data_IF_956554094796
#
_entry.id   IF_956554094796
#
_cell.length_a   1.000
_cell.length_b   1.000
_cell.length_c   1.000
_cell.angle_alpha   90.00
_cell.angle_beta   90.00
_cell.angle_gamma   90.00
#
_symmetry.space_group_name_H-M   'P 1'
#
loop_
_entity.id
_entity.type
_entity.pdbx_description
1 polymer ?
#
# COMPACT_ATOMS: atom_id res chain seq x y z
N UNK A 1 0.09 -51.85 5.36
CA UNK A 1 0.86 -51.23 4.57
C UNK A 1 0.29 -51.01 3.45
N UNK A 2 -0.20 -50.02 2.48
CA UNK A 2 -1.06 -50.77 1.26
C UNK A 2 0.36 -51.13 0.67
N UNK A 3 0.59 -51.88 -0.31
CA UNK A 3 1.18 -52.37 -1.41
C UNK A 3 2.48 -51.76 -1.28
N UNK A 4 3.30 -52.29 -0.12
CA UNK A 4 4.68 -52.43 -0.26
C UNK A 4 4.95 -53.41 0.22
N UNK A 5 5.51 -54.79 -0.62
CA UNK A 5 5.26 -56.50 -0.40
C UNK A 5 7.02 -55.77 1.16
N UNK A 6 6.47 -56.74 2.02
CA UNK A 6 7.89 -57.41 2.87
C UNK A 6 7.95 -58.93 2.78
N UNK A 7 8.95 -59.34 2.41
CA UNK A 7 9.59 -60.82 2.78
C UNK A 7 10.42 -61.64 3.63
N UNK A 8 10.65 -60.39 4.36
CA UNK A 8 11.70 -60.54 5.09
C UNK A 8 13.50 -60.62 4.47
N UNK A 9 13.35 -60.15 3.27
CA UNK A 9 14.79 -60.41 2.57
C UNK A 9 15.46 -59.70 2.74
N UNK A 10 14.93 -57.90 2.90
CA UNK A 10 15.74 -56.49 2.76
C UNK A 10 14.89 -56.02 3.65
N UNK A 11 15.48 -54.62 3.98
CA UNK A 11 14.98 -53.50 4.63
C UNK A 11 13.66 -52.47 4.00
N UNK A 12 12.36 -52.68 4.44
CA UNK A 12 11.23 -51.56 4.03
C UNK A 12 11.87 -50.35 3.78
N UNK A 13 11.72 -49.65 2.96
CA UNK A 13 12.03 -48.27 2.73
C UNK A 13 10.15 -47.79 2.35
N UNK A 14 9.87 -47.17 3.75
CA UNK A 14 8.65 -46.10 3.55
C UNK A 14 8.71 -44.79 3.26
N UNK A 15 7.91 -44.49 2.07
CA UNK A 15 7.84 -42.90 1.71
C UNK A 15 6.40 -42.17 2.37
N UNK A 16 7.03 -40.99 2.86
CA UNK A 16 5.57 -40.27 2.98
C UNK A 16 4.46 -40.30 2.67
N UNK A 17 4.06 -40.85 1.30
CA UNK A 17 2.89 -41.20 0.17
C UNK A 17 2.54 -42.18 0.82
N UNK A 18 3.73 -43.28 1.44
CA UNK A 18 2.94 -44.55 2.09
C UNK A 18 2.05 -44.16 3.17
N UNK A 19 2.35 -43.43 3.71
CA UNK A 19 1.32 -43.15 5.18
C UNK A 19 0.92 -41.91 5.79
N UNK A 20 0.56 -41.41 4.34
CA UNK A 20 -0.23 -39.94 4.24
C UNK A 20 0.45 -39.18 4.96
N UNK A 21 1.80 -39.20 5.08
CA UNK A 21 2.29 -37.70 5.71
C UNK A 21 3.57 -36.93 4.94
N UNK A 22 3.51 -35.66 5.14
CA UNK A 22 3.94 -34.52 4.47
C UNK A 22 5.75 -35.02 4.11
N UNK A 23 5.69 -34.73 3.13
CA UNK A 23 7.57 -35.27 2.43
C UNK A 23 8.14 -33.89 3.17
N UNK A 24 9.21 -35.01 3.82
CA UNK A 24 10.46 -33.92 4.59
C UNK A 24 10.93 -32.85 3.85
N UNK A 25 10.82 -32.72 2.13
CA UNK A 25 11.59 -31.88 1.60
C UNK A 25 10.31 -31.41 0.24
N UNK A 26 11.18 -31.17 -1.12
CA UNK A 26 10.34 -31.12 -2.06
C UNK A 26 9.16 -31.81 -2.23
N UNK A 27 7.52 -31.59 -2.67
CA UNK A 27 6.91 -32.93 -2.95
C UNK A 27 6.81 -32.88 -4.43
N UNK A 28 7.02 -34.23 -5.13
CA UNK A 28 7.20 -34.44 -6.89
C UNK A 28 8.39 -33.68 -7.59
N UNK A 29 8.03 -33.00 -8.65
CA UNK A 29 9.42 -32.77 -9.38
C UNK A 29 8.96 -31.32 -9.39
N UNK A 30 10.31 -30.78 -9.52
CA UNK A 30 10.01 -29.29 -10.10
C UNK A 30 9.01 -28.93 -11.64
N UNK A 31 8.08 -28.04 -11.41
CA UNK A 31 7.22 -27.78 -12.18
C UNK A 31 7.96 -26.51 -12.93
N UNK A 32 6.91 -26.42 -14.12
CA UNK A 32 7.28 -25.12 -14.69
C UNK A 32 6.37 -23.68 -14.91
N UNK A 33 6.56 -22.86 -14.18
CA UNK A 33 5.32 -21.87 -14.03
C UNK A 33 5.29 -21.88 -12.39
N UNK A 34 4.75 -20.70 -11.76
CA UNK A 34 4.11 -21.23 -10.45
C UNK A 34 2.53 -21.51 -10.41
N UNK A 35 1.79 -21.42 -11.29
CA UNK A 35 0.78 -21.39 -11.62
C UNK A 35 0.40 -23.13 -11.86
N UNK A 36 1.61 -23.96 -12.13
CA UNK A 36 1.45 -25.10 -12.68
C UNK A 36 1.04 -26.25 -11.96
N UNK A 37 0.97 -26.14 -10.58
CA UNK A 37 1.07 -26.66 -9.13
C UNK A 37 -0.70 -27.27 -9.41
N UNK A 38 -1.67 -27.79 -9.42
CA UNK A 38 -2.87 -28.31 -9.98
C UNK A 38 -3.69 -28.04 -8.20
N UNK A 39 -4.26 -27.31 -8.28
CA UNK A 39 -5.44 -27.23 -6.81
C UNK A 39 -5.54 -28.41 -6.51
N UNK A 40 -5.82 -29.65 -7.22
CA UNK A 40 -6.18 -30.81 -6.99
C UNK A 40 -4.94 -32.01 -6.64
N UNK A 41 -4.08 -31.25 -6.86
CA UNK A 41 -2.46 -32.13 -6.30
C UNK A 41 -2.84 -32.22 -4.79
N UNK A 42 -1.93 -33.53 -4.26
CA UNK A 42 -1.29 -33.61 -3.12
C UNK A 42 -0.98 -32.77 -2.32
N UNK A 43 -1.07 -32.38 -1.07
CA UNK A 43 -0.45 -31.49 -0.27
C UNK A 43 0.51 -31.19 -0.06
N UNK A 44 1.63 -30.57 -0.07
CA UNK A 44 3.27 -30.64 -0.10
C UNK A 44 3.57 -29.08 -0.26
N UNK A 45 4.90 -29.05 -0.34
CA UNK A 45 6.25 -28.16 -0.22
C UNK A 45 6.82 -27.98 -2.76
N UNK A 46 6.20 -27.50 -3.20
CA UNK A 46 6.00 -27.13 -4.68
C UNK A 46 7.56 -26.51 -5.11
N UNK A 47 8.58 -26.71 -6.13
CA UNK A 47 9.58 -26.19 -6.61
C UNK A 47 9.20 -25.52 -7.96
N UNK A 48 8.80 -24.32 -7.76
CA UNK A 48 8.14 -23.77 -9.16
C UNK A 48 9.25 -22.86 -9.97
N UNK A 49 9.88 -23.50 -11.23
CA UNK A 49 10.55 -22.48 -12.02
C UNK A 49 9.79 -20.73 -12.51
N UNK A 50 10.57 -19.87 -12.27
CA UNK A 50 9.84 -18.58 -12.35
C UNK A 50 10.26 -17.46 -13.57
N UNK A 51 11.53 -18.04 -14.23
CA UNK A 51 12.56 -17.39 -15.12
C UNK A 51 13.91 -16.93 -14.89
N UNK A 52 14.75 -18.20 -15.00
CA UNK A 52 15.90 -17.26 -14.44
C UNK A 52 16.15 -17.48 -12.40
N UNK A 53 14.78 -18.10 -12.20
CA UNK A 53 14.29 -17.81 -10.72
C UNK A 53 13.70 -19.45 -10.32
N UNK A 54 13.29 -19.59 -9.16
CA UNK A 54 12.29 -20.34 -8.79
C UNK A 54 11.53 -19.90 -7.24
N UNK A 55 10.55 -20.14 -7.04
CA UNK A 55 9.36 -19.95 -6.36
C UNK A 55 9.41 -20.74 -5.02
N UNK A 56 9.19 -21.28 -3.72
CA UNK A 56 8.24 -21.77 -3.20
C UNK A 56 6.28 -21.97 -3.48
N UNK A 57 5.78 -23.07 -3.54
CA UNK A 57 4.32 -23.01 -3.24
C UNK A 57 4.49 -23.92 -2.49
N UNK A 58 3.89 -23.83 -0.88
CA UNK A 58 2.54 -24.18 -0.29
C UNK A 58 1.75 -24.44 -0.60
N UNK A 59 1.12 -25.55 -0.87
CA UNK A 59 -0.12 -26.03 -1.27
C UNK A 59 -0.54 -27.03 -0.27
N UNK A 60 -1.78 -26.59 0.16
CA UNK A 60 -2.81 -27.37 0.97
C UNK A 60 -4.30 -27.80 0.14
N UNK A 61 -4.40 -29.01 -0.10
CA UNK A 61 -5.61 -29.63 -0.26
C UNK A 61 -6.21 -30.35 0.53
N UNK A 62 -7.14 -30.05 0.78
CA UNK A 62 -8.35 -30.99 2.18
C UNK A 62 -9.32 -31.93 1.31
N UNK A 63 -9.60 -31.49 -0.07
CA UNK A 63 -10.26 -31.99 -0.84
C UNK A 63 -11.78 -32.10 -0.74
N UNK A 64 -12.23 -31.32 0.11
CA UNK A 64 -13.79 -30.84 0.57
C UNK A 64 -13.54 -29.56 1.38
N UNK A 65 -15.17 -28.92 1.08
CA UNK A 65 -15.55 -27.77 1.17
C UNK A 65 -15.56 -27.01 0.26
N UNK A 66 -16.22 -25.64 0.32
CA UNK A 66 -16.26 -24.38 -0.63
C UNK A 66 -14.52 -24.32 -1.07
N UNK A 67 -13.75 -24.28 -0.10
CA UNK A 67 -12.20 -23.94 -0.51
C UNK A 67 -11.69 -25.01 0.29
N UNK A 68 -11.59 -26.08 -0.97
CA UNK A 68 -10.67 -27.33 -0.68
C UNK A 68 -9.30 -27.09 -0.69
N UNK A 69 -8.82 -25.95 -1.60
CA UNK A 69 -7.40 -25.36 -1.53
C UNK A 69 -6.99 -24.73 -1.24
N UNK A 70 -5.90 -24.42 -0.77
CA UNK A 70 -4.95 -22.89 -0.79
C UNK A 70 -3.51 -23.29 -0.95
N UNK A 71 -2.94 -22.22 -1.80
CA UNK A 71 -1.38 -22.02 -2.40
C UNK A 71 -0.78 -20.70 -1.63
N UNK A 72 0.29 -20.87 -1.27
CA UNK A 72 1.01 -19.49 -1.19
C UNK A 72 2.40 -19.57 -1.99
N UNK A 73 2.71 -18.70 -2.58
CA UNK A 73 3.66 -18.66 -3.52
C UNK A 73 4.74 -17.74 -2.57
N UNK A 74 6.06 -18.33 -2.34
CA UNK A 74 7.06 -17.63 -1.81
C UNK A 74 8.30 -17.14 -2.53
N UNK A 75 8.02 -16.18 -2.73
CA UNK A 75 9.97 -15.88 -3.24
C UNK A 75 11.39 -15.71 -2.43
N UNK A 76 12.26 -16.06 -3.12
CA UNK A 76 13.39 -16.02 -2.36
C UNK A 76 13.78 -14.62 -1.65
N UNK A 77 14.65 -14.54 -0.89
CA UNK A 77 15.06 -13.30 -0.30
C UNK A 77 13.71 -12.22 0.35
N UNK A 78 12.80 -13.32 0.69
CA UNK A 78 11.34 -12.29 1.57
C UNK A 78 11.18 -11.54 -0.23
N UNK A 79 11.20 -12.13 -1.04
CA UNK A 79 10.54 -11.14 -2.53
C UNK A 79 9.42 -11.00 -2.31
N UNK A 80 8.33 -11.05 -1.57
CA UNK A 80 6.92 -11.17 -1.40
C UNK A 80 5.99 -12.92 -1.40
N UNK A 81 4.85 -12.84 -0.52
CA UNK A 81 4.30 -13.80 -0.22
C UNK A 81 2.74 -13.49 -0.94
N UNK A 82 2.90 -14.25 -2.01
CA UNK A 82 1.17 -14.41 -2.67
C UNK A 82 -0.01 -15.25 -2.47
N UNK A 83 -1.11 -15.76 -2.11
CA UNK A 83 -2.12 -16.54 -2.34
C UNK A 83 -2.97 -16.81 -2.97
N UNK A 84 -3.13 -17.69 -3.52
CA UNK A 84 -4.47 -17.94 -4.06
C UNK A 84 -5.43 -19.10 -3.40
N UNK A 85 -6.81 -19.00 -3.73
CA UNK A 85 -7.34 -19.99 -3.42
C UNK A 85 -8.10 -20.31 -4.56
N UNK A 86 -8.65 -21.97 -3.85
CA UNK A 86 -9.81 -22.80 -5.25
C UNK A 86 -11.06 -22.48 -4.44
N UNK A 87 -11.97 -22.67 -5.91
CA UNK A 87 -13.27 -22.82 -5.38
C UNK A 87 -13.92 -23.93 -5.65
N UNK A 88 -14.71 -24.71 -4.91
CA UNK A 88 -15.61 -25.67 -4.67
C UNK A 88 -14.87 -27.26 -5.68
N UNK A 89 -15.49 -27.72 -6.71
CA UNK A 89 -14.82 -28.55 -7.83
C UNK A 89 -14.11 -27.81 -8.97
N UNK A 90 -13.91 -26.32 -8.81
CA UNK A 90 -13.96 -25.78 -10.19
C UNK A 90 -12.02 -25.37 -10.02
N UNK A 91 -11.45 -25.33 -8.86
CA UNK A 91 -10.24 -24.83 -8.66
C UNK A 91 -10.45 -23.29 -8.39
N UNK A 92 -8.94 -23.31 -9.12
CA UNK A 92 -8.20 -21.67 -8.72
C UNK A 92 -9.07 -20.66 -9.87
N UNK A 93 -10.19 -19.81 -9.26
CA UNK A 93 -10.52 -18.73 -10.40
C UNK A 93 -10.14 -17.36 -10.47
N UNK A 94 -9.18 -17.65 -9.56
CA UNK A 94 -8.39 -15.85 -9.44
C UNK A 94 -6.63 -16.33 -9.63
N UNK A 95 -6.40 -15.40 -9.88
CA UNK A 95 -4.54 -15.34 -9.50
C UNK A 95 -4.23 -15.28 -8.68
N UNK A 96 -2.85 -15.00 -8.34
CA UNK A 96 -2.29 -14.51 -7.01
C UNK A 96 -2.64 -12.94 -6.41
N UNK A 97 -2.80 -13.07 -5.09
CA UNK A 97 -2.78 -11.71 -4.50
C UNK A 97 -2.00 -11.77 -3.42
N UNK A 98 -1.27 -10.59 -3.68
CA UNK A 98 0.11 -10.61 -2.64
C UNK A 98 -0.24 -10.11 -1.20
N UNK A 99 0.62 -10.46 -0.29
CA UNK A 99 0.72 -9.81 1.11
C UNK A 99 1.41 -8.70 0.99
N UNK A 100 0.82 -7.77 1.48
CA UNK A 100 1.71 -6.65 1.86
C UNK A 100 2.40 -6.49 3.20
N UNK A 101 3.79 -6.12 3.13
CA UNK A 101 4.63 -6.32 4.18
C UNK A 101 5.38 -4.61 4.59
N UNK A 102 5.96 -5.05 5.57
CA UNK A 102 6.69 -3.64 5.72
C UNK A 102 8.12 -3.40 5.07
N UNK A 103 8.65 -4.54 4.09
CA UNK A 103 9.53 -4.73 3.11
C UNK A 103 9.08 -4.66 1.44
N UNK A 104 7.35 -4.64 1.30
CA UNK A 104 6.71 -4.69 0.40
C UNK A 104 5.55 -3.83 0.61
N UNK A 105 5.54 -2.99 0.63
CA UNK A 105 4.54 -1.61 1.28
C UNK A 105 3.04 -1.38 0.12
N UNK A 106 1.99 -1.63 -0.23
CA UNK A 106 1.07 -0.86 -0.93
C UNK A 106 1.45 0.53 -1.67
N UNK A 107 1.14 0.44 -2.98
CA UNK A 107 1.45 1.72 -3.36
C UNK A 107 -0.18 2.27 -2.92
N UNK A 108 -0.03 3.85 -3.51
CA UNK A 108 -1.19 4.54 -3.51
C UNK A 108 -2.45 4.14 -3.82
N UNK A 109 -1.68 3.81 -5.17
CA UNK A 109 -2.91 2.92 -6.16
C UNK A 109 -3.69 1.88 -5.64
N UNK A 110 -2.76 0.86 -5.32
CA UNK A 110 -3.17 -0.16 -4.67
C UNK A 110 -4.16 -0.20 -3.16
N UNK A 111 -4.48 1.08 -2.77
CA UNK A 111 -5.83 1.53 -1.63
C UNK A 111 -6.30 2.59 -1.89
N UNK A 112 -6.33 2.76 -3.18
CA UNK A 112 -7.32 4.33 -3.58
C UNK A 112 -7.28 5.59 -3.04
N UNK A 113 -5.77 5.48 -2.45
CA UNK A 113 -4.86 6.37 -2.05
C UNK A 113 -4.51 8.02 -2.87
N UNK A 114 -4.70 9.04 -2.71
CA UNK A 114 -3.74 10.12 -3.52
C UNK A 114 -2.36 9.70 -3.34
N UNK A 115 -1.17 10.03 -3.97
CA UNK A 115 0.23 10.00 -4.03
C UNK A 115 0.47 11.55 -3.18
N UNK A 116 1.44 11.43 -2.82
CA UNK A 116 2.06 12.95 -2.37
C UNK A 116 2.23 14.16 -3.27
N UNK A 117 2.61 13.16 -4.54
CA UNK A 117 2.56 14.41 -5.96
C UNK A 117 1.08 15.06 -6.14
N UNK A 118 0.23 14.11 -5.89
CA UNK A 118 -1.11 14.34 -6.24
C UNK A 118 -1.73 15.59 -4.87
N UNK A 119 -1.75 15.25 -3.88
CA UNK A 119 -1.82 16.15 -2.79
C UNK A 119 -1.46 17.47 -3.06
N UNK A 120 -0.08 17.45 -3.46
CA UNK A 120 0.70 18.65 -2.98
C UNK A 120 0.15 19.81 -4.14
N UNK A 121 -0.49 19.16 -5.35
CA UNK A 121 -0.50 19.46 -6.49
C UNK A 121 -2.48 20.41 -6.53
N UNK A 122 -3.46 19.65 -5.58
CA UNK A 122 -4.60 19.44 -5.59
C UNK A 122 -5.00 20.28 -4.49
N UNK A 123 -4.08 19.97 -3.53
CA UNK A 123 -4.78 20.91 -1.92
C UNK A 123 -4.19 21.90 -1.80
N UNK A 124 -4.52 22.70 -0.48
CA UNK A 124 -3.49 23.50 0.10
C UNK A 124 -2.88 22.89 1.07
N UNK A 125 -1.68 23.51 1.18
CA UNK A 125 -0.94 22.67 2.22
C UNK A 125 -0.23 23.41 3.30
N UNK A 126 -0.67 24.97 3.25
CA UNK A 126 -0.36 25.80 3.97
C UNK A 126 -0.99 26.80 3.97
N UNK A 127 -0.94 27.68 5.32
CA UNK A 127 -1.87 29.18 5.35
C UNK A 127 -1.34 30.08 5.91
N UNK A 128 -0.87 31.09 5.82
CA UNK A 128 0.00 32.30 6.48
C UNK A 128 -0.66 33.62 6.31
N UNK A 129 -0.28 34.80 6.75
CA UNK A 129 -0.37 36.15 7.06
C UNK A 129 1.03 36.80 5.89
N UNK A 130 0.90 37.34 4.90
CA UNK A 130 2.04 37.87 4.19
C UNK A 130 2.45 39.00 4.66
N UNK A 131 3.87 40.05 4.11
CA UNK A 131 4.00 41.22 4.52
C UNK A 131 3.14 41.96 4.91
N UNK A 132 2.94 42.97 6.17
CA UNK A 132 2.70 43.82 6.43
C UNK A 132 2.75 45.03 5.39
N UNK A 133 1.31 45.79 5.45
CA UNK A 133 1.12 46.84 4.53
C UNK A 133 0.65 47.80 5.70
N UNK A 134 1.40 49.08 5.92
CA UNK A 134 0.61 50.07 6.84
C UNK A 134 0.03 51.47 6.00
N UNK A 135 -0.77 52.05 6.17
CA UNK A 135 -1.51 53.12 5.94
C UNK A 135 -2.01 54.15 6.85
N UNK A 136 -1.38 55.38 6.49
CA UNK A 136 -1.71 56.48 7.64
C UNK A 136 -3.58 56.85 7.46
N UNK A 137 -3.94 56.88 8.65
CA UNK A 137 -5.62 56.76 8.60
C UNK A 137 -5.93 58.45 9.52
N UNK A 138 -5.34 59.01 10.26
CA UNK A 138 -5.39 60.53 10.53
C UNK A 138 -4.58 61.17 9.57
N UNK A 139 -5.76 62.01 8.74
CA UNK A 139 -5.69 62.77 7.73
C UNK A 139 -4.45 62.21 6.56
N UNK A 140 -4.73 61.29 6.58
CA UNK A 140 -4.19 60.75 5.68
C UNK A 140 -5.60 59.30 4.69
N UNK A 141 -4.98 58.67 3.73
CA UNK A 141 -5.84 58.01 2.38
C UNK A 141 -6.60 57.15 3.42
N UNK A 142 -6.39 56.51 4.45
CA UNK A 142 -6.95 55.55 5.30
C UNK A 142 -6.60 54.26 4.64
N UNK A 143 -7.18 53.39 4.87
CA UNK A 143 -7.57 51.70 4.21
C UNK A 143 -9.03 51.30 3.71
N UNK A 144 -8.59 51.69 1.99
CA UNK A 144 -9.82 50.78 1.19
C UNK A 144 -9.79 48.92 1.24
N UNK A 145 -10.58 48.65 1.05
CA UNK A 145 -10.85 47.35 0.78
C UNK A 145 -9.88 46.72 -0.59
N UNK A 146 -9.21 45.98 -0.58
CA UNK A 146 -7.87 45.58 -0.87
C UNK A 146 -8.15 43.67 -1.29
N UNK A 147 -8.63 43.32 -2.07
CA UNK A 147 -8.67 41.88 -2.56
C UNK A 147 -7.47 41.02 -2.03
N UNK A 148 -7.77 39.98 -1.01
CA UNK A 148 -6.96 39.49 -0.34
C UNK A 148 -6.34 39.60 0.89
N UNK A 149 -6.58 41.22 1.75
CA UNK A 149 -6.16 41.70 2.83
C UNK A 149 -7.00 41.70 3.33
N UNK A 150 -6.44 41.50 4.78
CA UNK A 150 -6.79 41.64 6.18
C UNK A 150 -6.30 42.74 6.89
N UNK A 151 -7.45 43.59 7.38
CA UNK A 151 -6.50 44.45 8.82
C UNK A 151 -6.33 43.66 9.74
N UNK A 152 -5.25 44.17 10.56
CA UNK A 152 -4.24 43.27 11.55
C UNK A 152 -4.22 44.29 12.34
N UNK A 153 -4.04 45.79 12.36
CA UNK A 153 -3.67 46.76 13.54
C UNK A 153 -3.98 47.51 13.58
N UNK A 154 -4.38 48.46 14.56
CA UNK A 154 -5.04 49.61 14.68
C UNK A 154 -4.02 50.47 15.35
N UNK A 155 -2.72 51.61 14.80
CA UNK A 155 -1.71 52.06 15.62
C UNK A 155 -2.46 53.74 16.00
N UNK A 156 -2.31 53.55 17.27
CA UNK A 156 -2.80 55.05 17.35
C UNK A 156 -0.65 55.16 18.23
N UNK A 157 -0.12 55.99 17.89
CA UNK A 157 1.26 56.11 17.87
C UNK A 157 1.27 57.52 18.93
N UNK A 158 0.33 58.32 18.98
CA UNK A 158 0.55 59.86 19.69
C UNK A 158 -0.47 59.26 21.21
N UNK A 159 -0.88 58.34 21.22
CA UNK A 159 -1.77 58.06 22.38
C UNK A 159 -3.49 58.82 22.46
N UNK A 160 -3.59 59.66 21.85
CA UNK A 160 -5.06 60.36 21.58
C UNK A 160 -5.87 59.85 20.96
N UNK A 161 -7.42 60.11 21.28
CA UNK A 161 -8.83 59.42 20.48
C UNK A 161 -8.92 58.87 19.88
N UNK A 162 -7.67 59.36 18.52
CA UNK A 162 -7.52 58.78 17.19
C UNK A 162 -6.99 57.96 16.68
N UNK A 163 -7.04 57.28 15.86
CA UNK A 163 -6.16 56.24 14.89
C UNK A 163 -5.14 56.72 13.73
N UNK A 164 -4.23 56.68 14.26
CA UNK A 164 -2.92 57.25 13.37
C UNK A 164 -3.00 56.43 12.03
N UNK A 165 -2.95 54.99 12.10
CA UNK A 165 -1.94 54.09 10.75
C UNK A 165 -2.96 52.97 11.03
N UNK A 166 -3.15 52.33 9.78
CA UNK A 166 -3.90 50.89 9.63
C UNK A 166 -3.36 50.20 9.36
N UNK A 167 -2.88 48.62 9.71
CA UNK A 167 -2.19 47.82 9.17
C UNK A 167 -2.78 46.81 8.32
N UNK A 168 -2.62 45.93 7.42
CA UNK A 168 -2.78 45.04 6.91
C UNK A 168 -1.82 43.84 6.24
N UNK A 169 -2.67 42.46 5.93
CA UNK A 169 -1.59 41.42 5.81
C UNK A 169 -2.25 40.86 4.71
N UNK A 170 -1.79 40.39 3.03
CA UNK A 170 -2.33 39.76 2.43
C UNK A 170 -2.46 38.25 3.48
N UNK A 171 -3.88 37.47 3.21
CA UNK A 171 -4.40 35.93 3.35
C UNK A 171 -3.17 35.33 2.59
N UNK A 172 -2.47 34.61 2.42
CA UNK A 172 -1.78 33.49 1.24
C UNK A 172 -1.75 31.87 1.76
N UNK A 173 -2.24 31.18 0.33
CA UNK A 173 -2.27 29.66 0.77
C UNK A 173 -1.08 29.42 0.02
N UNK A 174 -0.66 28.03 0.17
CA UNK A 174 0.42 26.90 -0.57
C UNK A 174 -0.49 26.19 -1.46
N UNK A 175 0.23 26.07 -2.64
CA UNK A 175 -0.03 25.05 -3.48
C UNK A 175 0.92 24.32 -3.70
N UNK A 176 1.29 23.12 -4.14
CA UNK A 176 2.59 22.56 -4.79
C UNK A 176 3.94 23.67 -4.30
N UNK A 177 4.15 24.11 -2.64
CA UNK A 177 5.23 23.97 -2.22
C UNK A 177 4.83 26.32 -2.93
N UNK A 178 4.13 26.64 -3.72
CA UNK A 178 4.04 28.07 -3.94
C UNK A 178 2.99 28.75 -3.07
N UNK A 179 3.59 29.72 -2.97
CA UNK A 179 2.90 30.98 -2.17
C UNK A 179 1.83 31.58 -2.95
N UNK A 180 0.70 31.77 -2.66
CA UNK A 180 -0.40 32.64 -3.83
C UNK A 180 -0.94 33.24 -2.61
N UNK A 181 -1.46 34.76 -3.44
CA UNK A 181 -2.36 35.72 -2.10
C UNK A 181 -4.01 34.79 -2.63
N UNK A 182 -4.66 35.08 -1.65
CA UNK A 182 -6.28 34.69 -1.45
C UNK A 182 -6.88 36.43 -2.67
N UNK A 183 -7.79 35.66 -3.35
CA UNK A 183 -8.71 36.58 -3.70
C UNK A 183 -10.54 36.51 -2.80
N UNK A 184 -11.00 38.04 -2.69
CA UNK A 184 -11.71 38.41 -2.04
C UNK A 184 -12.33 38.50 -3.21
N UNK A 185 -14.30 38.48 -2.71
CA UNK A 185 -15.49 38.08 -4.36
C UNK A 185 -16.44 38.92 -3.50
#
# INVERSE_FOLDING_TARGET
>A
MAGVGFDGSSDISISAKNVNAFALRQTGNTVNGDTSVGWNWDSGAYNALIGGASALILHFNINAGSCPAVQFRVNYKNGGISYRSARDGYGFELGWSDFYTTTRKPSAGDVGAYTRAECNSRFITGIRLGGLSSVQTWNGPGWSDRSGYVVTGSVNGNRDELIDTTQARPIQYCINGTWYNAGSI
#
